data_IF_670311597537
#
_entry.id   IF_670311597537
#
_cell.length_a   1.000
_cell.length_b   1.000
_cell.length_c   1.000
_cell.angle_alpha   90.00
_cell.angle_beta   90.00
_cell.angle_gamma   90.00
#
_symmetry.space_group_name_H-M   'P 1'
#
loop_
_entity.id
_entity.type
_entity.pdbx_description
1 polymer ?
#
# COMPACT_ATOMS: atom_id res chain seq x y z
N UNK A 1 2.16 20.41 -5.55
CA UNK A 1 1.83 19.96 -4.31
C UNK A 1 1.86 18.14 -4.32
N UNK A 2 1.67 17.65 -4.92
CA UNK A 2 1.71 15.78 -4.80
C UNK A 2 3.14 15.67 -4.82
N UNK A 3 4.15 15.85 -5.26
CA UNK A 3 5.48 15.64 -5.36
C UNK A 3 5.83 16.05 -3.98
N UNK A 4 5.29 16.79 -3.34
CA UNK A 4 5.45 17.60 -1.83
C UNK A 4 4.97 16.72 -0.57
N UNK A 5 3.85 16.11 -1.12
CA UNK A 5 2.73 15.38 -0.65
C UNK A 5 3.52 13.59 0.10
N UNK A 6 4.12 13.44 -1.32
CA UNK A 6 4.58 12.20 -1.03
C UNK A 6 6.09 11.99 -0.52
N UNK A 7 6.63 13.32 -0.83
CA UNK A 7 8.27 12.77 0.33
C UNK A 7 7.94 13.08 1.54
N UNK A 8 7.00 13.94 2.24
CA UNK A 8 6.31 13.94 3.63
C UNK A 8 5.51 12.55 3.63
N UNK A 9 5.28 11.75 2.53
CA UNK A 9 4.25 10.89 3.07
C UNK A 9 5.66 9.39 3.41
N UNK A 10 6.71 9.33 2.46
CA UNK A 10 7.95 8.86 2.49
C UNK A 10 8.74 9.09 3.49
N UNK A 11 8.74 10.52 4.47
CA UNK A 11 9.68 10.84 5.49
C UNK A 11 8.52 10.01 6.82
N UNK A 12 6.96 10.26 6.85
CA UNK A 12 6.33 9.50 8.03
C UNK A 12 6.54 7.93 7.83
N UNK A 13 6.88 6.86 6.88
CA UNK A 13 6.84 6.14 6.62
C UNK A 13 8.34 5.50 7.16
N UNK A 14 9.23 6.15 6.84
CA UNK A 14 10.76 5.88 7.30
C UNK A 14 11.02 6.76 8.65
N UNK A 15 10.25 7.44 9.54
CA UNK A 15 10.50 7.69 11.07
C UNK A 15 9.51 6.88 11.41
N UNK A 16 8.58 5.75 11.15
CA UNK A 16 7.64 5.55 12.40
C UNK A 16 7.78 5.27 13.31
N UNK A 17 9.09 4.13 13.46
CA UNK A 17 9.86 3.15 14.19
C UNK A 17 10.20 4.48 15.43
N UNK A 18 10.52 5.62 15.48
CA UNK A 18 11.22 6.56 15.83
C UNK A 18 10.43 7.32 16.55
N UNK A 19 8.88 7.51 16.07
CA UNK A 19 8.04 8.99 16.61
C UNK A 19 6.58 8.51 16.17
N UNK A 20 5.81 9.29 16.04
CA UNK A 20 4.55 9.36 15.42
C UNK A 20 4.42 9.10 13.91
N UNK A 21 4.25 7.92 13.39
CA UNK A 21 4.15 7.77 12.26
C UNK A 21 4.09 6.42 12.09
N UNK A 22 4.29 5.76 11.00
CA UNK A 22 4.42 4.81 10.35
C UNK A 22 4.03 4.39 8.87
N UNK A 23 3.85 3.24 8.79
CA UNK A 23 3.80 2.55 7.19
C UNK A 23 2.28 2.81 7.48
N UNK A 24 1.44 2.69 7.40
CA UNK A 24 -0.04 2.74 8.04
C UNK A 24 -0.28 4.21 7.27
N UNK A 25 -0.17 4.87 7.87
CA UNK A 25 -0.36 6.25 8.30
C UNK A 25 0.33 6.98 7.01
N UNK A 26 1.77 6.40 6.68
CA UNK A 26 3.08 7.52 5.33
C UNK A 26 1.59 6.56 4.03
N UNK A 27 1.58 5.35 4.36
CA UNK A 27 0.98 4.61 3.42
C UNK A 27 -0.91 5.68 2.20
N UNK A 28 -1.26 6.06 3.58
CA UNK A 28 -3.04 6.85 3.57
C UNK A 28 -2.33 7.83 2.90
N UNK A 29 -1.12 8.77 3.67
CA UNK A 29 -0.99 9.81 2.88
C UNK A 29 -0.55 10.11 1.59
N UNK A 30 0.35 8.71 0.73
CA UNK A 30 0.87 8.59 -0.01
C UNK A 30 -0.17 8.04 -0.97
N UNK A 31 -1.39 7.24 -1.19
CA UNK A 31 -2.49 6.79 -1.21
C UNK A 31 -3.29 7.82 -1.72
N UNK A 32 -3.46 9.20 -0.96
CA UNK A 32 -4.30 9.90 -0.80
C UNK A 32 -4.08 11.31 -1.90
N UNK A 33 -2.10 11.14 -2.02
CA UNK A 33 -1.64 12.34 -3.16
C UNK A 33 -2.44 11.15 -4.21
N UNK A 34 -1.88 10.39 -5.02
CA UNK A 34 -2.81 10.10 -5.77
C UNK A 34 -4.70 10.39 -5.83
N UNK A 35 -5.18 10.15 -5.26
CA UNK A 35 -6.49 10.42 -5.19
C UNK A 35 -6.51 11.91 -5.15
N UNK A 36 -6.08 13.14 -5.36
CA UNK A 36 -5.93 14.35 -5.27
C UNK A 36 -4.96 14.48 -6.83
N UNK A 37 -4.10 13.97 -7.58
CA UNK A 37 -4.12 13.91 -8.93
C UNK A 37 -5.38 13.72 -9.80
N UNK A 38 -6.02 12.55 -9.17
CA UNK A 38 -7.25 11.96 -9.54
C UNK A 38 -8.39 13.06 -10.12
N UNK A 39 -8.72 13.57 -8.83
CA UNK A 39 -9.33 14.56 -8.75
C UNK A 39 -9.27 16.00 -9.17
N UNK A 40 -8.08 16.77 -9.83
CA UNK A 40 -7.38 17.63 -9.82
C UNK A 40 -7.01 17.34 -11.22
N UNK A 41 -7.32 16.44 -12.14
CA UNK A 41 -6.87 16.28 -13.25
C UNK A 41 -7.98 15.50 -14.51
N UNK A 42 -8.84 14.89 -13.70
CA UNK A 42 -10.16 13.73 -13.72
C UNK A 42 -8.85 12.36 -14.35
N UNK A 43 -10.42 11.51 -14.53
CA UNK A 43 -10.34 10.14 -14.46
C UNK A 43 -9.82 9.43 -15.70
N UNK A 44 -9.64 10.60 -16.85
CA UNK A 44 -10.18 10.28 -18.19
C UNK A 44 -8.97 10.00 -18.81
N UNK A 45 -7.53 10.28 -17.76
CA UNK A 45 -6.34 10.28 -18.07
C UNK A 45 -5.46 9.72 -17.34
N UNK A 46 -6.21 8.78 -16.40
CA UNK A 46 -5.34 7.74 -14.83
C UNK A 46 -6.30 6.56 -15.17
N UNK A 47 -6.92 6.17 -15.64
CA UNK A 47 -7.18 4.59 -15.88
C UNK A 47 -6.46 4.24 -16.67
N UNK A 48 -5.66 4.39 -18.05
CA UNK A 48 -4.66 4.08 -18.82
C UNK A 48 -3.80 4.21 -17.73
N UNK A 49 -3.36 4.66 -16.81
CA UNK A 49 -1.95 4.80 -16.33
C UNK A 49 -1.58 3.58 -15.04
N UNK A 50 -2.95 3.64 -14.14
CA UNK A 50 -2.67 3.02 -13.45
C UNK A 50 -3.42 1.33 -13.57
N UNK A 51 -2.45 -0.09 -14.38
CA UNK A 51 -3.21 -0.94 -14.40
C UNK A 51 -3.56 -1.46 -13.05
N UNK A 52 -4.54 -2.24 -13.13
CA UNK A 52 -5.08 -3.12 -12.02
C UNK A 52 -4.28 -4.00 -11.50
N UNK A 53 -3.35 -4.85 -12.46
CA UNK A 53 -2.27 -5.77 -12.11
C UNK A 53 -1.16 -5.12 -11.25
N UNK A 54 -1.02 -3.54 -11.63
CA UNK A 54 -0.15 -3.09 -10.82
C UNK A 54 -0.09 -2.86 -10.09
N UNK A 55 -1.77 -2.60 -9.22
CA UNK A 55 -1.60 -2.16 -8.21
C UNK A 55 -1.89 -3.50 -6.91
N UNK A 56 -2.62 -4.64 -7.67
CA UNK A 56 -2.24 -5.71 -7.38
C UNK A 56 -0.87 -6.47 -7.15
N UNK A 57 0.09 -6.45 -7.97
CA UNK A 57 1.46 -6.34 -7.57
C UNK A 57 1.79 -5.90 -6.42
N UNK A 58 1.75 -4.36 -6.05
CA UNK A 58 2.20 -3.32 -4.89
C UNK A 58 1.44 -4.10 -3.49
N UNK A 59 0.09 -4.46 -3.68
CA UNK A 59 0.11 -4.62 -2.27
C UNK A 59 0.30 -6.46 -1.92
N UNK A 60 0.09 -6.86 -2.69
CA UNK A 60 1.18 -8.11 -2.38
C UNK A 60 2.23 -8.05 -2.68
N UNK A 61 2.48 -7.34 -2.79
CA UNK A 61 4.36 -6.99 -2.62
C UNK A 61 4.85 -6.75 -1.15
N UNK A 62 4.04 -5.69 -0.49
CA UNK A 62 4.04 -5.10 0.92
C UNK A 62 3.55 -6.57 1.65
N UNK A 63 2.59 -7.35 1.57
CA UNK A 63 2.43 -8.66 2.19
C UNK A 63 3.80 -9.61 1.71
N UNK A 64 3.95 -9.71 0.69
CA UNK A 64 5.56 -10.69 0.86
C UNK A 64 6.61 -10.10 1.60
N UNK A 65 6.64 -8.58 1.62
CA UNK A 65 7.83 -8.60 2.46
C UNK A 65 7.30 -8.52 4.24
N UNK A 66 6.11 -8.01 4.74
CA UNK A 66 6.07 -8.80 5.53
C UNK A 66 6.36 -10.09 6.26
N UNK A 67 5.34 -11.14 5.16
CA UNK A 67 5.50 -12.28 5.48
C UNK A 67 7.18 -12.88 5.39
N UNK A 68 8.11 -12.26 4.37
CA UNK A 68 9.27 -12.65 4.06
C UNK A 68 10.48 -12.18 5.53
N UNK A 69 10.38 -11.23 5.57
CA UNK A 69 10.71 -10.73 7.01
C UNK A 69 10.57 -11.82 8.69
N UNK A 70 9.44 -11.87 8.45
CA UNK A 70 9.00 -12.21 9.70
C UNK A 70 9.40 -13.99 9.67
N UNK A 71 9.20 -14.78 8.64
CA UNK A 71 10.29 -15.60 7.90
C UNK A 71 11.41 -15.90 8.16
N UNK A 72 12.26 -15.08 7.89
CA UNK A 72 13.84 -14.77 7.68
C UNK A 72 14.31 -14.58 9.69
N UNK A 73 13.13 -14.36 10.58
CA UNK A 73 13.47 -14.04 11.73
C UNK A 73 13.15 -15.44 12.39
N UNK A 74 11.89 -16.34 11.59
CA UNK A 74 11.89 -17.57 12.10
C UNK A 74 13.18 -18.36 12.10
N UNK A 75 13.41 -18.33 10.94
CA UNK A 75 14.38 -19.30 10.21
C UNK A 75 15.60 -19.46 10.52
N UNK A 76 16.19 -18.14 10.95
CA UNK A 76 17.65 -17.65 11.80
C UNK A 76 17.38 -17.77 13.14
N UNK A 77 16.09 -17.75 14.13
CA UNK A 77 15.93 -18.01 15.30
C UNK A 77 15.89 -19.25 14.98
N UNK A 78 15.55 -20.36 14.77
CA UNK A 78 15.44 -21.68 14.73
C UNK A 78 16.68 -22.44 14.57
N UNK A 79 17.80 -21.89 13.54
CA UNK A 79 18.91 -22.16 13.35
C UNK A 79 20.13 -21.45 14.07
N UNK A 80 19.84 -20.68 14.91
CA UNK A 80 21.16 -20.26 15.88
C UNK A 80 20.31 -20.48 17.46
N UNK A 81 19.15 -20.82 17.84
CA UNK A 81 18.43 -20.61 19.30
C UNK A 81 17.89 -21.45 19.42
N UNK A 82 17.30 -22.39 18.20
CA UNK A 82 16.70 -23.53 18.03
C UNK A 82 15.13 -23.30 18.14
N UNK A 83 14.57 -24.08 18.25
CA UNK A 83 12.85 -24.08 17.65
C UNK A 83 11.85 -23.54 18.56
N UNK A 84 11.91 -23.63 20.39
CA UNK A 84 11.71 -23.07 21.07
C UNK A 84 11.66 -21.78 21.47
N UNK A 85 12.73 -20.89 21.22
CA UNK A 85 13.02 -19.72 20.86
C UNK A 85 13.09 -19.04 19.90
N UNK A 86 12.78 -19.26 18.58
CA UNK A 86 12.23 -18.90 17.54
C UNK A 86 10.85 -17.99 17.37
N UNK A 87 10.75 -16.67 17.30
CA UNK A 87 9.96 -16.14 17.53
C UNK A 87 9.76 -15.31 16.08
N UNK A 88 8.64 -14.82 15.56
CA UNK A 88 8.33 -14.37 14.20
C UNK A 88 8.13 -13.07 14.52
N UNK A 89 8.82 -12.02 13.40
CA UNK A 89 8.77 -10.74 13.44
C UNK A 89 10.16 -10.52 15.02
N UNK A 90 10.58 -11.33 15.53
CA UNK A 90 11.83 -10.95 16.42
C UNK A 90 13.06 -10.58 15.42
N UNK A 91 13.12 -9.04 15.02
CA UNK A 91 14.25 -8.48 14.50
C UNK A 91 15.51 -8.88 15.22
N UNK A 92 15.37 -8.96 15.94
CA UNK A 92 17.07 -9.51 16.84
C UNK A 92 17.74 -10.97 16.51
N UNK A 93 16.56 -11.57 15.40
CA UNK A 93 17.57 -12.49 15.02
C UNK A 93 17.85 -12.29 13.30
N UNK A 94 17.28 -11.38 12.85
CA UNK A 94 17.44 -11.02 11.75
C UNK A 94 18.84 -11.16 11.35
N UNK A 95 19.38 -11.64 10.45
CA UNK A 95 20.70 -12.13 9.75
C UNK A 95 21.29 -11.41 9.21
N UNK A 96 21.75 -9.65 9.79
CA UNK A 96 22.20 -8.20 9.69
C UNK A 96 23.67 -8.30 10.56
N UNK A 97 24.65 -8.10 10.02
CA UNK A 97 25.88 -7.88 10.20
C UNK A 97 26.18 -6.33 11.05
N UNK A 98 25.34 -6.27 12.02
CA UNK A 98 25.13 -5.43 12.60
C UNK A 98 24.69 -5.27 14.28
N UNK A 99 24.73 -4.70 15.14
CA UNK A 99 24.10 -4.54 16.53
C UNK A 99 22.94 -4.97 16.82
N UNK A 100 22.57 -5.97 18.04
CA UNK A 100 20.98 -5.87 18.28
C UNK A 100 20.14 -4.93 17.71
N UNK A 101 20.63 -3.98 18.79
CA UNK A 101 19.34 -2.68 18.76
C UNK A 101 18.97 -2.26 17.41
N UNK A 102 20.20 -2.24 16.33
CA UNK A 102 20.48 -1.84 15.12
C UNK A 102 19.17 -2.64 14.30
N UNK A 103 19.88 -3.77 14.40
CA UNK A 103 18.48 -4.61 13.70
C UNK A 103 17.27 -5.03 14.15
N UNK A 104 16.67 -4.40 15.15
CA UNK A 104 15.57 -4.23 15.53
C UNK A 104 14.72 -3.00 15.12
N UNK A 105 15.49 -2.00 15.09
CA UNK A 105 15.17 -0.73 13.92
C UNK A 105 14.80 -1.24 12.76
N UNK A 106 15.63 -1.17 12.19
CA UNK A 106 15.98 -1.73 10.45
C UNK A 106 14.50 -2.70 10.31
N UNK A 107 14.67 -3.61 11.23
CA UNK A 107 13.32 -4.97 11.00
C UNK A 107 11.83 -4.05 11.02
N UNK A 108 11.92 -3.26 12.14
CA UNK A 108 10.48 -2.31 12.15
C UNK A 108 10.56 -1.33 10.62
N UNK A 109 11.34 -0.56 10.47
CA UNK A 109 11.63 0.20 9.30
C UNK A 109 11.39 -0.72 7.85
N UNK A 110 11.84 -1.99 7.39
CA UNK A 110 11.37 -2.45 6.30
C UNK A 110 9.99 -3.31 6.88
N UNK A 111 9.43 -3.33 8.06
CA UNK A 111 7.83 -3.68 8.34
C UNK A 111 7.06 -2.68 7.50
N UNK A 112 7.82 -1.50 7.99
CA UNK A 112 6.42 -0.10 7.65
C UNK A 112 7.05 0.39 6.72
N UNK A 113 7.81 -0.17 5.72
CA UNK A 113 7.90 0.33 4.29
C UNK A 113 6.91 -1.11 3.90
N UNK A 114 6.96 -1.99 3.91
CA UNK A 114 5.87 -3.18 3.54
C UNK A 114 4.55 -2.87 3.78
N UNK A 115 4.25 -2.22 4.73
CA UNK A 115 3.07 -2.44 5.14
C UNK A 115 2.66 -0.66 4.45
N UNK A 116 3.26 0.29 4.40
CA UNK A 116 2.90 1.59 3.72
C UNK A 116 2.46 1.80 1.88
N UNK A 117 3.81 0.59 1.33
CA UNK A 117 3.64 0.12 0.06
C UNK A 117 1.67 -0.24 -0.38
N UNK A 118 1.23 -1.47 0.60
CA UNK A 118 0.09 -2.02 0.70
C UNK A 118 -0.94 -1.06 1.14
N UNK A 119 -0.94 -0.56 2.13
CA UNK A 119 -1.83 0.49 2.19
C UNK A 119 -1.83 1.57 1.14
N UNK A 120 -0.48 2.36 0.92
CA UNK A 120 -1.20 3.33 -0.54
C UNK A 120 -1.70 2.28 -1.78
N UNK A 121 -1.64 1.19 -2.06
CA UNK A 121 -1.80 0.41 -2.68
C UNK A 121 -3.65 0.50 -3.09
N UNK A 122 -4.06 -0.37 -1.36
CA UNK A 122 -5.23 -0.22 -1.50
C UNK A 122 -5.89 0.54 -1.37
N UNK A 123 -5.19 2.02 -0.90
CA UNK A 123 -6.31 3.26 -0.41
C UNK A 123 -6.59 3.52 -1.99
N UNK A 124 -5.57 3.87 -3.10
CA UNK A 124 -5.84 4.00 -4.49
C UNK A 124 -7.12 3.24 -5.08
N UNK A 125 -6.47 1.63 -5.14
CA UNK A 125 -7.67 0.64 -5.11
C UNK A 125 -9.10 1.20 -5.05
N UNK A 126 -9.35 1.22 -3.49
CA UNK A 126 -10.72 1.87 -3.07
C UNK A 126 -11.40 2.57 -3.89
N UNK A 127 -10.47 4.01 -4.12
CA UNK A 127 -10.97 5.12 -4.58
C UNK A 127 -11.16 5.10 -6.20
N UNK A 128 -10.70 4.44 -6.86
CA UNK A 128 -10.58 3.76 -7.75
C UNK A 128 -11.95 3.25 -8.47
N UNK A 129 -11.93 1.71 -7.89
CA UNK A 129 -12.99 0.95 -7.27
C UNK A 129 -14.58 1.98 -7.41
N UNK A 130 -14.46 3.02 -6.60
CA UNK A 130 -15.87 3.77 -6.07
C UNK A 130 -15.92 5.08 -7.29
N UNK A 131 -14.81 5.42 -7.76
CA UNK A 131 -15.27 6.68 -8.52
C UNK A 131 -15.81 5.60 -9.89
N UNK A 132 -15.24 4.88 -10.45
CA UNK A 132 -15.68 4.04 -11.89
C UNK A 132 -16.52 3.13 -11.82
N UNK A 133 -17.33 2.80 -10.41
CA UNK A 133 -18.85 2.27 -10.11
C UNK A 133 -19.76 2.99 -10.56
N UNK A 134 -19.73 4.69 -10.04
CA UNK A 134 -20.19 6.10 -10.47
C UNK A 134 -20.27 5.85 -11.61
N UNK A 135 -19.49 5.94 -12.02
CA UNK A 135 -19.69 6.13 -13.74
C UNK A 135 -21.07 5.07 -14.53
N UNK A 136 -20.97 3.68 -14.41
CA UNK A 136 -21.44 2.87 -14.75
C UNK A 136 -22.85 2.51 -14.39
N UNK A 137 -23.00 3.14 -13.11
CA UNK A 137 -24.50 3.41 -12.76
C UNK A 137 -25.27 4.64 -14.01
N UNK A 138 -24.24 5.84 -13.97
CA UNK A 138 -24.68 6.81 -14.82
C UNK A 138 -24.82 6.82 -16.20
N UNK A 139 -24.42 5.64 -16.62
CA UNK A 139 -24.19 5.69 -18.23
C UNK A 139 -25.47 4.10 -18.43
N UNK A 140 -25.80 3.81 -17.53
CA UNK A 140 -26.99 2.29 -17.71
C UNK A 140 -28.33 3.33 -17.21
N UNK A 141 -28.12 4.13 -17.49
CA UNK A 141 -29.51 5.12 -16.73
C UNK A 141 -30.10 5.92 -18.22
N UNK A 142 -29.01 6.46 -18.95
CA UNK A 142 -29.07 7.29 -19.50
C UNK A 142 -29.55 6.33 -21.32
N UNK A 143 -29.42 5.29 -21.54
CA UNK A 143 -29.69 4.15 -22.43
C UNK A 143 -30.71 3.49 -22.11
N UNK A 144 -31.77 3.75 -21.50
CA UNK A 144 -33.21 3.11 -21.20
C UNK A 144 -34.11 4.17 -21.83
N UNK A 145 -33.60 5.61 -21.98
CA UNK A 145 -34.42 6.31 -22.40
C UNK A 145 -35.05 6.80 -23.74
N UNK A 146 -34.55 6.13 -24.58
CA UNK A 146 -34.66 6.15 -26.47
C UNK A 146 -35.18 5.10 -26.81
N UNK A 147 -36.28 4.35 -26.52
CA UNK A 147 -37.33 3.69 -27.68
C UNK A 147 -38.38 3.28 -26.89
N UNK A 148 -39.50 4.53 -27.59
CA UNK A 148 -40.80 4.45 -27.68
C UNK A 148 -41.45 5.60 -28.12
N UNK A 149 -41.31 5.87 -28.76
CA UNK A 149 -42.10 6.64 -30.13
C UNK A 149 -42.52 6.72 -31.59
N UNK A 150 -43.18 5.27 -31.51
CA UNK A 150 -43.89 5.41 -32.88
C UNK A 150 -44.97 6.31 -33.21
N UNK A 151 -44.73 6.76 -34.39
CA UNK A 151 -46.13 7.52 -34.62
C UNK A 151 -46.94 6.98 -35.71
N UNK A 152 -48.24 7.19 -35.40
CA UNK A 152 -49.41 6.77 -35.82
C UNK A 152 -49.45 7.43 -37.43
#
# INVERSE_FOLDING_TARGET
>A
MVPFIQLFALYVIMHGSSGPGGGFQGGVIFGASFVLLVIAFGIVNAGDRFPEAVNTALFSTGVYIYAGVGLLCLISGILYFGVIEAQYLNYGYLPLPVHFEERRALGMDFIEIGVGITVMAVIAEIFFNLAWKKEEDEGEGEGEGIEKGEPE
#
